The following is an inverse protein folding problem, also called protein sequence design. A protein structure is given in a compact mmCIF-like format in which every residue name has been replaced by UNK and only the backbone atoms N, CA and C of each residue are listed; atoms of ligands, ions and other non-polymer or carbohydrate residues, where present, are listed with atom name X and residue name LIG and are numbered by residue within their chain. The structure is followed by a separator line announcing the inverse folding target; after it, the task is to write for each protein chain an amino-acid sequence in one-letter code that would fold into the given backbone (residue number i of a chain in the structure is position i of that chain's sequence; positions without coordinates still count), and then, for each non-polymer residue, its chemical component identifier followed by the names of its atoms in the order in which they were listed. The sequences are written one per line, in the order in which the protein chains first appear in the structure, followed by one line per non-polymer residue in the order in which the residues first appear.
data_IF_847285515550
#
_entry.id   IF_847285515550
#
_cell.length_a   1.000
_cell.length_b   1.000
_cell.length_c   1.000
_cell.angle_alpha   90.00
_cell.angle_beta   90.00
_cell.angle_gamma   90.00
#
_symmetry.space_group_name_H-M   'P 1'
#
loop_
_entity.id
_entity.type
_entity.pdbx_description
1 polymer ?
#
# COMPACT_ATOMS: atom_id res chain seq x y z
N UNK A 1 -18.78 -9.79 -1.06
CA UNK A 1 -17.95 -10.99 -0.37
C UNK A 1 -16.66 -10.36 -0.13
N UNK A 2 -15.57 -11.15 0.95
CA UNK A 2 -14.94 -10.64 1.53
C UNK A 2 -13.34 -11.15 0.83
N UNK A 3 -12.44 -9.90 1.36
CA UNK A 3 -11.06 -10.76 0.14
C UNK A 3 -10.28 -11.29 1.01
N UNK A 4 -9.91 -12.84 0.69
CA UNK A 4 -9.09 -14.06 0.79
C UNK A 4 -8.14 -13.90 1.30
N UNK A 5 -8.12 -14.17 2.79
CA UNK A 5 -7.03 -14.16 3.48
C UNK A 5 -6.51 -15.92 3.75
N UNK A 6 -5.24 -16.13 3.40
CA UNK A 6 -4.23 -17.11 3.55
C UNK A 6 -3.23 -17.33 4.44
N UNK A 7 -2.84 -17.93 5.23
CA UNK A 7 -2.04 -18.12 6.30
C UNK A 7 -1.11 -18.97 5.73
N UNK A 8 0.47 -18.51 5.13
CA UNK A 8 1.83 -19.07 4.82
C UNK A 8 2.31 -20.30 5.80
N UNK A 9 2.11 -19.89 7.16
CA UNK A 9 3.08 -20.45 8.12
C UNK A 9 2.47 -22.35 7.55
N UNK A 10 0.91 -22.07 7.23
CA UNK A 10 0.47 -23.59 6.92
C UNK A 10 1.29 -24.53 5.68
N UNK A 11 2.00 -23.93 4.98
CA UNK A 11 2.65 -24.32 3.84
C UNK A 11 4.19 -25.18 4.19
N UNK A 12 4.04 -25.01 5.73
CA UNK A 12 5.43 -25.57 6.24
C UNK A 12 4.93 -26.57 7.24
N UNK A 13 4.10 -27.73 6.63
CA UNK A 13 3.40 -28.51 7.68
C UNK A 13 2.17 -30.03 6.83
N UNK A 14 1.68 -30.45 7.72
CA UNK A 14 0.67 -31.29 7.40
C UNK A 14 -0.65 -30.68 6.68
N UNK A 15 -0.99 -29.35 6.57
CA UNK A 15 -1.79 -28.53 5.97
C UNK A 15 -1.49 -27.96 4.86
N UNK A 16 -0.50 -28.04 4.19
CA UNK A 16 -0.08 -28.02 3.09
C UNK A 16 -0.85 -28.10 2.04
N UNK A 17 -1.20 -29.04 2.03
CA UNK A 17 -2.14 -30.00 0.75
C UNK A 17 -3.96 -28.67 0.84
N UNK A 18 -4.33 -28.59 2.19
CA UNK A 18 -5.78 -27.53 2.26
C UNK A 18 -5.28 -25.88 1.90
N UNK A 19 -4.00 -25.95 2.14
CA UNK A 19 -3.63 -24.23 1.91
C UNK A 19 -3.32 -23.74 0.41
N UNK A 20 -2.83 -24.87 -0.18
CA UNK A 20 -2.74 -24.73 -1.85
C UNK A 20 -4.25 -25.02 -2.37
N UNK A 21 -5.18 -25.96 -2.00
CA UNK A 21 -6.56 -25.62 -2.43
C UNK A 21 -7.38 -24.31 -2.15
N UNK A 22 -6.79 -23.91 -0.89
CA UNK A 22 -7.36 -22.47 -1.16
C UNK A 22 -6.48 -21.35 -1.41
N UNK A 23 -4.85 -21.71 -1.76
CA UNK A 23 -4.67 -20.40 -2.71
C UNK A 23 -4.93 -20.83 -4.31
N UNK A 24 -5.41 -21.71 -4.48
CA UNK A 24 -5.68 -22.20 -5.59
C UNK A 24 -7.07 -21.73 -6.10
N UNK A 25 -8.52 -21.87 -5.46
CA UNK A 25 -9.98 -21.17 -5.31
C UNK A 25 -9.73 -19.32 -5.00
N UNK A 26 -8.84 -19.02 -4.03
CA UNK A 26 -8.82 -18.05 -4.24
C UNK A 26 -8.03 -17.14 -5.41
N UNK A 27 -7.13 -18.14 -6.68
CA UNK A 27 -6.65 -17.39 -7.43
C UNK A 27 -7.83 -17.47 -8.97
N UNK A 28 -8.79 -18.47 -8.62
CA UNK A 28 -10.03 -18.69 -9.88
C UNK A 28 -11.00 -17.70 -9.47
N UNK A 29 -11.68 -17.37 -8.37
CA UNK A 29 -12.30 -17.06 -7.49
C UNK A 29 -12.47 -15.32 -7.77
N UNK A 30 -11.31 -14.94 -7.79
CA UNK A 30 -10.90 -13.39 -6.82
C UNK A 30 -9.68 -13.00 -7.98
N UNK A 31 -8.87 -13.79 -8.08
CA UNK A 31 -7.60 -13.30 -8.82
C UNK A 31 -6.52 -13.02 -7.95
N UNK A 32 -7.02 -12.43 -6.48
CA UNK A 32 -5.88 -12.14 -5.34
C UNK A 32 -6.56 -12.39 -3.92
N UNK A 33 -5.63 -12.26 -3.35
CA UNK A 33 -5.82 -12.65 -1.66
C UNK A 33 -4.41 -12.22 -1.07
N UNK A 34 -5.32 -11.87 0.24
CA UNK A 34 -4.25 -11.27 1.40
C UNK A 34 -3.72 -12.48 2.31
N UNK A 35 -2.41 -12.53 2.62
CA UNK A 35 -1.74 -13.28 3.65
C UNK A 35 -2.29 -12.72 4.77
N UNK A 36 -2.58 -13.53 5.70
CA UNK A 36 -3.16 -13.79 7.22
C UNK A 36 -1.85 -14.37 7.87
N UNK A 37 -2.19 -13.53 9.29
CA UNK A 37 -1.42 -13.61 10.40
C UNK A 37 -1.73 -13.18 11.73
N UNK A 38 -1.64 -14.24 12.67
CA UNK A 38 -2.00 -14.35 14.09
C UNK A 38 -1.78 -12.74 14.96
N UNK A 39 -2.62 -12.28 15.43
CA UNK A 39 -3.03 -11.29 16.62
C UNK A 39 -1.84 -11.37 17.55
N UNK A 40 -0.59 -11.00 17.46
CA UNK A 40 -0.23 -10.73 18.59
C UNK A 40 -0.64 -9.02 19.28
N UNK A 41 -1.43 -9.19 20.33
CA UNK A 41 -2.57 -7.95 20.79
C UNK A 41 -3.70 -8.36 20.53
N UNK A 42 -4.24 -9.24 21.09
CA UNK A 42 -5.73 -9.02 21.35
C UNK A 42 -5.53 -7.80 22.26
N UNK A 43 -6.13 -6.35 21.64
CA UNK A 43 -6.58 -5.36 22.61
C UNK A 43 -6.51 -4.19 22.09
N UNK A 44 -6.50 -3.71 20.95
CA UNK A 44 -7.04 -2.66 20.66
C UNK A 44 -7.66 -2.40 19.13
N UNK A 45 -8.90 -3.12 19.31
CA UNK A 45 -9.87 -2.44 17.87
C UNK A 45 -11.17 -1.96 18.36
N UNK A 46 -10.64 -0.18 18.29
CA UNK A 46 -11.79 0.11 18.30
C UNK A 46 -11.99 0.75 17.25
N UNK A 47 -13.28 0.23 16.68
CA UNK A 47 -14.13 1.25 15.50
C UNK A 47 -14.36 2.18 15.97
N UNK A 48 -13.82 3.64 14.30
CA UNK A 48 -13.86 4.74 14.81
C UNK A 48 -14.44 5.23 12.97
N UNK A 49 -15.55 5.05 12.79
CA UNK A 49 -16.30 6.09 12.03
C UNK A 49 -16.02 7.51 11.83
N UNK A 50 -15.43 8.30 10.98
CA UNK A 50 -15.18 9.77 10.17
C UNK A 50 -15.25 10.66 11.97
N UNK A 51 -14.44 11.09 11.66
CA UNK A 51 -14.42 12.75 12.38
C UNK A 51 -12.45 12.29 13.19
N UNK A 52 -11.64 12.25 12.59
CA UNK A 52 -10.16 12.95 12.86
C UNK A 52 -8.87 12.91 12.37
N UNK A 53 -8.38 13.63 11.42
CA UNK A 53 -7.31 13.09 11.00
C UNK A 53 -5.98 14.05 11.58
N UNK A 54 -5.33 13.37 12.95
CA UNK A 54 -4.46 13.77 13.04
C UNK A 54 -3.68 12.80 13.76
N UNK A 55 -3.83 11.31 13.52
CA UNK A 55 -3.13 10.23 13.78
C UNK A 55 -2.95 9.47 12.08
N UNK A 56 -1.54 9.53 11.80
CA UNK A 56 -1.13 9.04 10.50
C UNK A 56 -0.77 7.63 10.66
N UNK A 57 -1.94 6.74 11.48
CA UNK A 57 -2.03 5.09 11.62
C UNK A 57 -1.90 4.93 10.10
N UNK A 58 -0.71 4.54 9.61
CA UNK A 58 -0.76 4.35 8.50
C UNK A 58 -1.43 2.75 8.25
N UNK A 59 -2.36 2.11 7.95
CA UNK A 59 -3.06 0.55 7.66
C UNK A 59 -1.91 0.08 6.96
N UNK A 60 -1.16 -0.29 7.65
CA UNK A 60 0.06 -1.65 7.07
C UNK A 60 -0.48 -2.60 7.49
N UNK A 61 -0.74 -3.16 6.29
CA UNK A 61 -1.26 -4.88 5.99
C UNK A 61 -0.19 -5.33 5.92
N UNK A 62 0.66 -6.08 7.28
CA UNK A 62 1.37 -6.32 7.58
C UNK A 62 1.46 -7.39 7.23
N UNK A 63 2.53 -8.15 6.46
CA UNK A 63 2.32 -9.60 5.74
C UNK A 63 3.58 -10.12 7.22
N UNK A 64 3.63 -11.60 7.59
CA UNK A 64 4.36 -12.43 8.64
C UNK A 64 4.09 -13.66 7.63
N UNK A 65 5.00 -14.63 8.12
CA UNK A 65 5.65 -16.01 7.43
C UNK A 65 5.70 -15.89 6.32
N UNK A 66 6.16 -14.66 5.94
CA UNK A 66 6.40 -14.72 4.31
C UNK A 66 7.78 -14.40 4.37
N UNK A 67 8.86 -14.70 5.51
CA UNK A 67 9.82 -14.91 5.89
C UNK A 67 10.88 -13.21 5.50
N UNK A 68 9.85 -11.96 5.47
CA UNK A 68 10.84 -10.80 5.35
C UNK A 68 10.78 -10.47 6.84
N UNK A 69 11.85 -9.77 7.03
CA UNK A 69 12.01 -9.18 8.47
C UNK A 69 11.22 -7.77 8.92
N UNK A 70 10.52 -7.43 9.89
CA UNK A 70 9.44 -6.35 10.27
C UNK A 70 10.32 -4.98 10.09
N UNK A 71 11.38 -5.19 10.66
CA UNK A 71 12.22 -3.91 11.16
C UNK A 71 12.72 -3.39 9.13
N UNK A 72 12.59 -4.37 8.39
CA UNK A 72 13.11 -3.98 6.80
C UNK A 72 12.14 -3.57 6.48
N UNK A 73 10.71 -4.04 6.64
CA UNK A 73 9.29 -3.53 6.59
C UNK A 73 9.17 -2.68 6.72
N UNK A 74 9.35 -1.86 7.99
CA UNK A 74 9.32 -0.90 8.68
C UNK A 74 9.95 0.24 7.94
N UNK A 75 11.18 -0.01 7.76
CA UNK A 75 12.58 0.66 7.44
C UNK A 75 12.29 1.15 5.64
N UNK A 76 11.24 -0.06 4.96
CA UNK A 76 11.22 0.94 3.20
C UNK A 76 10.30 1.60 3.68
N UNK A 77 9.27 1.54 4.45
CA UNK A 77 8.00 2.36 4.31
C UNK A 77 8.54 3.28 4.79
N UNK A 78 9.42 3.48 5.76
CA UNK A 78 10.14 4.87 6.05
C UNK A 78 10.85 5.88 5.01
N UNK A 79 11.99 4.88 4.33
CA UNK A 79 12.56 5.55 3.30
C UNK A 79 11.74 6.13 1.66
N UNK A 80 10.57 5.25 1.57
CA UNK A 80 10.26 5.88 1.25
C UNK A 80 9.04 6.93 0.90
N UNK A 81 8.55 7.06 2.58
CA UNK A 81 7.61 8.44 3.03
C UNK A 81 8.98 9.27 2.78
N UNK A 82 9.87 9.66 3.44
CA UNK A 82 11.02 10.33 3.43
C UNK A 82 11.62 10.46 1.56
N UNK A 83 11.60 9.80 0.55
CA UNK A 83 11.57 10.02 -0.41
C UNK A 83 10.82 10.82 -1.39
N UNK A 84 9.65 10.26 -1.12
CA UNK A 84 8.50 11.42 -1.50
C UNK A 84 8.80 13.05 -0.98
N UNK A 85 8.69 13.10 0.35
CA UNK A 85 8.74 14.15 0.85
C UNK A 85 10.01 15.00 0.21
N UNK A 86 11.05 14.50 -0.01
CA UNK A 86 12.35 15.16 -0.81
C UNK A 86 12.68 15.33 -1.48
N UNK A 87 12.18 14.30 -2.41
CA UNK A 87 12.69 14.23 -3.51
C UNK A 87 11.23 14.80 -4.83
N UNK A 88 10.04 14.20 -4.22
CA UNK A 88 9.01 14.03 -5.17
C UNK A 88 7.66 15.18 -4.90
N UNK A 89 7.79 15.33 -3.45
CA UNK A 89 6.38 16.03 -3.34
C UNK A 89 6.72 17.40 -4.26
N UNK A 90 7.37 18.15 -4.01
CA UNK A 90 7.24 19.46 -5.16
C UNK A 90 7.11 19.63 -6.17
N UNK A 91 7.69 17.53 -7.08
CA UNK A 91 7.22 18.06 -8.46
C UNK A 91 5.51 17.38 -8.59
N UNK A 92 5.40 16.67 -7.94
CA UNK A 92 3.84 16.14 -7.77
C UNK A 92 2.83 17.30 -7.11
N UNK A 93 3.29 18.61 -6.67
CA UNK A 93 2.52 19.39 -6.21
C UNK A 93 2.52 20.67 -7.65
N UNK A 94 3.24 19.89 -8.30
CA UNK A 94 3.47 20.76 -9.77
C UNK A 94 2.72 20.43 -11.18
N UNK A 95 2.63 19.28 -10.75
CA UNK A 95 1.82 17.79 -11.60
C UNK A 95 0.43 18.48 -12.33
N UNK A 96 0.25 18.11 -13.37
CA UNK A 96 -0.65 17.92 -14.15
C UNK A 96 -2.04 17.51 -13.25
N UNK A 97 -2.31 16.53 -12.71
CA UNK A 97 -3.01 15.77 -11.68
C UNK A 97 -3.38 16.78 -10.63
N UNK A 98 -2.60 17.89 -9.93
CA UNK A 98 -3.33 18.88 -8.94
C UNK A 98 -3.28 20.28 -9.74
N UNK A 99 -2.61 20.69 -10.82
CA UNK A 99 -3.45 21.95 -11.51
C UNK A 99 -4.92 21.26 -12.32
N UNK A 100 -5.42 20.02 -12.64
CA UNK A 100 -6.61 20.14 -13.45
C UNK A 100 -7.76 20.04 -11.89
N UNK A 101 -7.16 19.14 -11.18
CA UNK A 101 -8.20 19.73 -9.88
C UNK A 101 -7.95 21.13 -8.83
N UNK A 102 -7.51 21.78 -9.17
CA UNK A 102 -7.31 23.58 -8.64
C UNK A 102 -8.31 24.10 -9.59
N UNK A 103 -8.21 23.65 -11.32
CA UNK A 103 -9.17 23.82 -12.35
C UNK A 103 -11.05 23.74 -12.07
N UNK A 104 -10.82 22.38 -11.68
CA UNK A 104 -12.37 21.99 -10.74
C UNK A 104 -12.64 22.68 -10.08
N UNK A 105 -11.55 22.97 -9.18
CA UNK A 105 -12.07 23.43 -8.36
C UNK A 105 -12.65 25.47 -8.05
N UNK A 106 -11.68 25.77 -8.98
CA UNK A 106 -12.47 26.86 -9.49
C UNK A 106 -13.10 27.10 -10.59
N UNK A 107 -13.28 26.54 -10.99
CA UNK A 107 -14.64 26.21 -12.30
C UNK A 107 -16.07 25.83 -11.67
N UNK A 108 -16.30 25.41 -10.40
CA UNK A 108 -17.84 25.74 -9.97
C UNK A 108 -18.47 24.63 -10.48
N UNK A 109 -19.63 24.35 -10.36
CA UNK A 109 -20.44 23.51 -10.70
C UNK A 109 -20.85 23.14 -12.48
N UNK A 110 -20.03 24.23 -13.05
CA UNK A 110 -20.00 24.12 -14.63
C UNK A 110 -18.40 23.49 -15.07
N UNK A 111 -17.79 22.77 -14.02
CA UNK A 111 -16.46 21.86 -14.20
C UNK A 111 -17.15 20.59 -14.71
N UNK A 112 -16.42 19.90 -15.97
CA UNK A 112 -16.64 18.63 -16.56
C UNK A 112 -15.52 17.98 -15.27
N UNK A 113 -16.56 16.80 -15.16
CA UNK A 113 -15.83 15.38 -14.18
C UNK A 113 -14.49 15.52 -14.96
N UNK A 114 -13.30 15.42 -14.16
CA UNK A 114 -11.80 14.60 -14.94
C UNK A 114 -12.23 12.94 -14.74
N UNK A 115 -11.92 12.70 -15.99
CA UNK A 115 -12.07 10.59 -16.03
C UNK A 115 -10.77 10.86 -16.85
N UNK A 116 -9.91 9.74 -16.37
CA UNK A 116 -8.97 9.05 -17.06
C UNK A 116 -7.35 10.30 -16.69
N UNK A 117 -7.81 10.01 -15.31
CA UNK A 117 -6.59 11.09 -14.76
C UNK A 117 -6.40 10.01 -13.16
N UNK A 118 -4.90 9.54 -13.19
CA UNK A 118 -4.68 9.29 -11.68
C UNK A 118 -4.48 10.07 -10.29
N UNK A 119 -4.74 10.40 -9.73
CA UNK A 119 -3.95 11.14 -8.59
C UNK A 119 -3.31 10.39 -7.86
N UNK A 120 -1.68 10.17 -8.39
CA UNK A 120 -0.82 9.18 -8.25
C UNK A 120 0.15 9.97 -8.51
N UNK A 121 1.99 9.47 -8.06
CA UNK A 121 3.01 10.05 -8.37
C UNK A 121 4.27 8.58 -8.48
N UNK A 122 4.45 7.94 -9.21
CA UNK A 122 5.14 6.65 -9.63
C UNK A 122 6.11 6.79 -9.97
N UNK A 123 7.29 5.75 -9.71
CA UNK A 123 8.50 5.59 -10.06
C UNK A 123 8.46 3.96 -10.03
N UNK A 124 9.25 3.79 -10.98
CA UNK A 124 10.26 2.02 -11.22
C UNK A 124 11.41 1.77 -10.58
N UNK A 125 11.16 0.71 -9.91
CA UNK A 125 12.40 0.41 -9.44
C UNK A 125 13.20 -0.73 -10.09
N UNK A 126 13.83 -0.54 -10.91
CA UNK A 126 14.51 -2.06 -11.67
C UNK A 126 15.99 -2.05 -11.73
N UNK A 127 16.82 -3.13 -11.83
CA UNK A 127 18.33 -3.56 -11.78
C UNK A 127 19.18 -2.49 -12.38
N UNK A 128 18.55 -2.40 -13.77
CA UNK A 128 19.23 -1.48 -14.72
C UNK A 128 19.16 -0.18 -14.52
N UNK A 129 18.55 0.50 -13.55
CA UNK A 129 17.68 1.86 -13.67
C UNK A 129 18.42 2.76 -12.26
N UNK A 130 18.89 3.60 -12.73
CA UNK A 130 19.43 4.75 -10.73
C UNK A 130 18.24 4.74 -10.09
N UNK A 131 18.75 3.58 -8.92
CA UNK A 131 17.56 4.02 -7.54
C UNK A 131 17.88 5.72 -6.96
N UNK A 132 16.80 6.50 -6.45
CA UNK A 132 17.02 7.44 -5.71
C UNK A 132 17.91 7.28 -4.76
N UNK A 133 18.45 8.11 -4.58
CA UNK A 133 19.85 8.61 -3.56
C UNK A 133 19.40 9.04 -2.72
N UNK A 134 18.09 10.08 -2.99
CA UNK A 134 17.75 10.80 -1.18
C UNK A 134 16.32 10.44 -0.83
N UNK A 135 16.44 9.76 0.42
CA UNK A 135 17.76 9.91 1.17
C UNK A 135 18.42 8.81 1.08
N UNK A 136 19.94 9.39 1.44
CA UNK A 136 20.73 7.71 1.77
C UNK A 136 20.67 6.48 2.12
N UNK A 137 19.85 6.27 2.73
CA UNK A 137 19.36 5.31 3.12
C UNK A 137 18.30 4.50 2.37
N UNK A 138 18.08 5.04 1.37
CA UNK A 138 16.80 4.59 0.18
C UNK A 138 17.36 3.36 -0.50
N UNK A 139 19.01 3.68 -0.23
CA UNK A 139 19.67 2.86 -1.55
C UNK A 139 20.39 1.47 -0.45
#
# INVERSE_FOLDING_TARGET
MAVPIIDFSMLQGGERAATMARIDHACEQWGFFQVYILPLLKGLIHYCSRKDLKRRELITVQLLNHGIPLELLDRVKRVCDKCFKMEREEGFKDSRSVRLLNELIDGGETAKRLDNIDWEDVFFLQDDNQWPSTPLDFK
#
